data_IF_400264009201
#
_entry.id   IF_400264009201
#
_cell.length_a   1.000
_cell.length_b   1.000
_cell.length_c   1.000
_cell.angle_alpha   90.00
_cell.angle_beta   90.00
_cell.angle_gamma   90.00
#
_symmetry.space_group_name_H-M   'P 1'
#
loop_
_entity.id
_entity.type
_entity.pdbx_description
1 polymer ?
#
# COMPACT_ATOMS: atom_id res chain seq x y z
N UNK A 1 -15.26 6.10 6.68
CA UNK A 1 -15.37 6.15 5.42
C UNK A 1 -16.63 6.38 5.11
N UNK A 2 -18.21 5.96 5.41
CA UNK A 2 -19.49 5.90 4.72
C UNK A 2 -19.73 7.21 4.83
N UNK A 3 -19.35 8.05 6.03
CA UNK A 3 -19.74 9.30 6.28
C UNK A 3 -19.18 10.09 4.88
N UNK A 4 -18.24 10.30 4.59
CA UNK A 4 -17.59 11.00 3.57
C UNK A 4 -18.09 10.16 2.05
N UNK A 5 -18.06 8.91 1.95
CA UNK A 5 -18.91 8.55 0.86
C UNK A 5 -20.35 8.86 0.77
N UNK A 6 -21.35 8.99 1.76
CA UNK A 6 -22.64 9.41 1.63
C UNK A 6 -22.28 11.25 1.43
N UNK A 7 -21.52 11.95 1.91
CA UNK A 7 -21.34 13.18 1.85
C UNK A 7 -21.13 13.55 -0.15
N UNK A 8 -19.88 12.75 -0.51
CA UNK A 8 -19.90 12.78 -1.97
C UNK A 8 -20.95 12.36 -3.00
N UNK A 9 -21.48 11.51 -2.48
CA UNK A 9 -23.07 11.08 -3.02
C UNK A 9 -24.32 12.58 -2.99
N UNK A 10 -24.28 12.92 -1.74
CA UNK A 10 -25.06 13.95 -1.63
C UNK A 10 -24.58 15.29 -2.13
N UNK A 11 -23.17 15.59 -2.62
CA UNK A 11 -22.74 16.51 -3.36
C UNK A 11 -23.08 16.15 -4.64
N UNK A 12 -22.44 15.21 -5.49
CA UNK A 12 -22.99 14.77 -7.09
C UNK A 12 -24.34 15.05 -7.09
N UNK A 13 -25.37 14.50 -6.54
CA UNK A 13 -26.75 14.72 -6.50
C UNK A 13 -27.24 16.13 -6.70
N UNK A 14 -26.31 17.20 -5.81
CA UNK A 14 -27.04 18.42 -5.87
C UNK A 14 -26.78 18.96 -6.92
N UNK A 15 -25.30 19.28 -7.68
CA UNK A 15 -24.19 19.10 -8.71
C UNK A 15 -25.53 18.67 -9.95
N UNK A 16 -25.49 17.67 -10.07
CA UNK A 16 -27.12 17.35 -10.86
C UNK A 16 -28.46 18.00 -10.86
N UNK A 17 -28.30 17.96 -9.87
CA UNK A 17 -30.16 19.01 -9.72
C UNK A 17 -29.93 20.22 -10.82
N UNK A 18 -28.57 21.35 -9.74
CA UNK A 18 -28.64 22.49 -10.26
C UNK A 18 -28.22 22.33 -11.99
N UNK A 19 -27.38 21.78 -12.26
CA UNK A 19 -27.25 21.07 -13.99
C UNK A 19 -28.56 21.09 -14.64
N UNK A 20 -29.23 19.98 -13.96
CA UNK A 20 -30.46 20.02 -14.75
C UNK A 20 -31.37 21.28 -14.86
N UNK A 21 -31.46 21.85 -13.74
CA UNK A 21 -32.25 23.31 -13.80
C UNK A 21 -31.81 24.35 -14.37
N UNK A 22 -30.45 24.33 -14.45
CA UNK A 22 -29.88 25.49 -15.67
C UNK A 22 -29.92 24.90 -17.15
N UNK A 23 -30.24 23.68 -17.06
CA UNK A 23 -30.53 23.28 -19.01
C UNK A 23 -32.27 23.22 -18.80
N UNK A 24 -32.87 23.72 -17.89
CA UNK A 24 -34.63 23.58 -18.32
C UNK A 24 -34.34 25.38 -18.62
N UNK A 25 -33.86 25.73 -17.78
CA UNK A 25 -33.77 27.66 -18.07
C UNK A 25 -33.52 28.40 -18.94
N UNK A 26 -32.03 27.26 -19.93
CA UNK A 26 -31.32 28.05 -20.94
C UNK A 26 -32.43 26.95 -22.03
N UNK A 27 -32.86 25.64 -22.07
CA UNK A 27 -34.15 25.40 -23.42
C UNK A 27 -35.21 26.16 -23.60
N UNK A 28 -35.81 26.76 -22.70
CA UNK A 28 -37.11 27.34 -22.23
C UNK A 28 -36.44 29.24 -22.99
N UNK A 29 -35.83 29.36 -22.82
CA UNK A 29 -35.20 30.85 -23.01
C UNK A 29 -34.35 31.27 -24.07
N UNK A 30 -33.43 30.47 -24.68
CA UNK A 30 -32.46 30.07 -25.60
C UNK A 30 -32.91 29.93 -27.18
N UNK A 31 -33.55 30.75 -27.82
CA UNK A 31 -33.33 30.70 -29.17
C UNK A 31 -32.46 30.13 -30.16
N UNK A 32 -31.69 29.04 -30.09
CA UNK A 32 -30.70 28.73 -31.04
C UNK A 32 -30.77 28.63 -32.60
N UNK A 33 -30.44 29.71 -33.34
CA UNK A 33 -30.64 29.49 -34.89
C UNK A 33 -29.79 28.33 -35.21
N UNK A 34 -30.16 27.93 -36.40
CA UNK A 34 -29.74 26.89 -37.21
C UNK A 34 -28.44 26.77 -37.31
N UNK A 35 -27.41 27.24 -37.02
CA UNK A 35 -26.07 27.85 -37.04
C UNK A 35 -25.16 27.03 -35.58
N UNK A 36 -24.38 26.03 -36.01
CA UNK A 36 -24.33 25.78 -34.57
C UNK A 36 -22.58 26.14 -34.39
N UNK A 37 -22.09 27.10 -34.29
CA UNK A 37 -20.62 27.54 -34.81
C UNK A 37 -20.51 28.44 -33.15
N UNK A 38 -19.58 27.81 -32.51
CA UNK A 38 -19.27 28.33 -31.12
C UNK A 38 -18.89 29.71 -30.63
N UNK A 39 -19.11 30.76 -31.68
CA UNK A 39 -18.92 32.00 -32.45
C UNK A 39 -20.20 32.77 -31.97
N UNK A 40 -21.30 31.74 -33.12
CA UNK A 40 -23.23 32.06 -32.82
C UNK A 40 -23.47 32.00 -31.43
N UNK A 41 -23.24 30.82 -31.02
CA UNK A 41 -23.48 30.40 -29.77
C UNK A 41 -23.31 31.26 -29.03
N UNK A 42 -21.92 31.69 -28.67
CA UNK A 42 -21.42 33.05 -28.05
C UNK A 42 -22.34 34.05 -28.14
N UNK A 43 -22.58 34.90 -29.19
CA UNK A 43 -23.53 36.03 -29.67
C UNK A 43 -24.98 35.66 -28.67
N UNK A 44 -25.27 34.48 -29.32
CA UNK A 44 -26.73 34.28 -28.68
C UNK A 44 -27.22 34.65 -27.27
N UNK A 45 -26.04 33.90 -26.52
CA UNK A 45 -25.94 34.21 -25.17
C UNK A 45 -25.66 35.38 -24.89
N UNK A 46 -25.00 36.40 -25.54
CA UNK A 46 -24.59 37.82 -25.01
C UNK A 46 -25.83 38.97 -25.27
N UNK A 47 -26.54 38.26 -26.90
CA UNK A 47 -27.98 38.82 -27.17
C UNK A 47 -28.92 38.95 -26.08
N UNK A 48 -29.04 37.45 -25.58
CA UNK A 48 -30.14 37.21 -24.54
C UNK A 48 -29.67 37.67 -23.14
N UNK A 49 -28.77 37.67 -22.73
CA UNK A 49 -28.11 38.72 -21.31
C UNK A 49 -28.51 39.88 -21.41
N UNK A 50 -28.00 41.14 -22.48
CA UNK A 50 -28.39 42.19 -22.57
C UNK A 50 -30.55 42.33 -22.83
N UNK A 51 -31.10 41.22 -23.43
CA UNK A 51 -32.54 41.04 -23.28
C UNK A 51 -33.29 40.98 -21.85
N UNK A 52 -32.95 40.05 -21.06
CA UNK A 52 -33.36 39.55 -20.57
C UNK A 52 -32.10 39.03 -18.96
N UNK A 53 -31.90 40.26 -18.40
CA UNK A 53 -30.34 40.69 -17.52
C UNK A 53 -30.91 40.03 -16.03
N UNK A 54 -31.93 39.68 -15.45
CA UNK A 54 -32.41 39.08 -14.37
C UNK A 54 -32.55 37.42 -14.51
N UNK A 55 -32.50 36.24 -15.61
CA UNK A 55 -32.60 35.49 -16.21
C UNK A 55 -30.43 35.04 -15.98
N UNK A 56 -29.88 36.17 -16.68
CA UNK A 56 -28.78 36.18 -16.68
C UNK A 56 -27.65 36.09 -15.50
N UNK A 57 -28.68 36.51 -14.87
CA UNK A 57 -27.79 37.07 -13.36
C UNK A 57 -28.11 35.29 -12.85
N UNK A 58 -29.24 34.86 -12.97
CA UNK A 58 -29.76 33.85 -12.23
C UNK A 58 -28.44 32.25 -12.53
N UNK A 59 -28.74 32.28 -14.01
CA UNK A 59 -27.87 31.28 -14.37
C UNK A 59 -26.65 30.99 -14.15
N UNK A 60 -26.17 32.34 -13.87
CA UNK A 60 -24.58 32.79 -13.63
C UNK A 60 -24.46 32.16 -12.06
N UNK A 61 -25.43 32.82 -11.34
CA UNK A 61 -25.59 32.08 -9.73
C UNK A 61 -25.38 30.65 -9.57
N UNK A 62 -26.51 29.43 -10.57
CA UNK A 62 -26.47 28.32 -10.83
C UNK A 62 -24.87 27.70 -11.04
N UNK A 63 -24.37 28.65 -12.28
CA UNK A 63 -22.96 28.46 -12.39
C UNK A 63 -22.07 28.73 -11.36
N UNK A 64 -21.79 29.41 -10.55
CA UNK A 64 -20.94 29.69 -9.64
C UNK A 64 -21.11 28.71 -8.56
N UNK A 65 -22.47 28.51 -8.44
CA UNK A 65 -23.16 27.50 -7.50
C UNK A 65 -22.65 25.69 -7.61
N UNK A 66 -22.39 25.82 -9.15
CA UNK A 66 -21.92 24.39 -9.06
C UNK A 66 -20.67 24.37 -9.20
N UNK A 67 -19.66 25.60 -9.90
CA UNK A 67 -18.75 25.43 -9.18
C UNK A 67 -18.05 25.85 -7.81
N UNK A 68 -18.81 25.74 -7.00
CA UNK A 68 -18.86 25.36 -5.46
C UNK A 68 -18.96 24.39 -5.22
N UNK A 69 -19.66 23.82 -5.35
CA UNK A 69 -19.61 22.39 -4.83
C UNK A 69 -18.73 21.07 -5.50
N UNK A 70 -18.47 21.65 -7.01
CA UNK A 70 -17.30 20.69 -7.29
C UNK A 70 -16.39 21.06 -6.95
N UNK A 71 -16.05 22.33 -6.49
CA UNK A 71 -14.45 22.13 -5.81
C UNK A 71 -14.68 21.63 -4.42
N UNK A 72 -15.62 21.80 -3.38
CA UNK A 72 -16.28 20.56 -2.08
C UNK A 72 -15.41 19.37 -2.92
N UNK A 73 -16.02 18.61 -3.65
CA UNK A 73 -16.60 17.60 -4.29
C UNK A 73 -14.99 16.91 -4.46
N UNK A 74 -13.70 18.17 -5.38
CA UNK A 74 -12.76 17.32 -5.07
C UNK A 74 -12.10 17.65 -3.77
N UNK A 75 -12.10 18.75 -3.20
CA UNK A 75 -11.70 18.01 -1.82
C UNK A 75 -12.50 17.07 -1.12
N UNK A 76 -13.15 16.43 -0.99
CA UNK A 76 -13.66 15.19 -0.53
C UNK A 76 -13.20 14.20 -0.82
N UNK A 77 -13.17 14.04 -2.40
CA UNK A 77 -12.32 13.13 -3.13
C UNK A 77 -11.02 13.03 -2.67
N UNK A 78 -10.77 13.96 -2.88
CA UNK A 78 -8.72 14.76 -2.21
C UNK A 78 -8.28 13.74 -0.99
N UNK A 79 -9.54 13.91 0.36
CA UNK A 79 -9.44 13.28 1.28
C UNK A 79 -9.70 12.29 1.39
N UNK A 80 -10.79 11.55 1.08
CA UNK A 80 -10.92 10.20 0.89
C UNK A 80 -9.90 9.18 0.58
N UNK A 81 -9.08 9.84 -0.72
CA UNK A 81 -8.30 9.28 -1.60
C UNK A 81 -7.22 9.28 -0.50
N UNK A 82 -6.46 10.23 0.51
CA UNK A 82 -5.51 9.95 1.29
C UNK A 82 -5.73 9.02 2.56
N UNK A 83 -7.51 8.83 3.03
CA UNK A 83 -7.11 7.85 3.74
C UNK A 83 -7.26 6.42 3.47
N UNK A 84 -7.66 6.10 2.08
CA UNK A 84 -7.03 4.96 1.53
C UNK A 84 -6.07 4.53 1.36
N UNK A 85 -5.00 5.30 1.19
CA UNK A 85 -3.81 5.14 1.20
C UNK A 85 -3.11 4.83 2.32
N UNK A 86 -2.99 5.69 3.30
CA UNK A 86 -2.97 5.12 4.88
C UNK A 86 -3.01 3.82 5.57
N UNK A 87 -4.80 3.99 5.13
CA UNK A 87 -4.61 2.60 5.83
C UNK A 87 -4.42 1.01 5.10
N UNK A 88 -4.54 1.64 3.79
CA UNK A 88 -3.57 0.47 3.20
C UNK A 88 -2.10 0.23 3.49
N UNK A 89 -1.72 1.72 3.74
CA UNK A 89 -0.16 1.17 4.41
C UNK A 89 -0.10 0.67 5.91
N UNK A 90 -1.07 1.23 6.46
CA UNK A 90 -1.12 1.05 8.34
C UNK A 90 -0.94 -0.89 7.61
N UNK A 91 -2.28 -1.68 7.43
CA UNK A 91 -2.05 -2.66 6.76
C UNK A 91 -0.99 -3.53 6.59
N UNK A 92 -0.61 -2.64 5.83
CA UNK A 92 1.00 -3.85 5.33
C UNK A 92 1.55 -3.60 6.13
N UNK A 93 2.05 -2.67 6.80
CA UNK A 93 2.74 -2.64 8.60
C UNK A 93 2.19 -3.49 9.44
N UNK A 94 1.01 -4.08 9.44
CA UNK A 94 0.71 -4.86 10.59
C UNK A 94 1.01 -6.57 10.05
N UNK A 95 0.77 -6.86 8.48
CA UNK A 95 1.40 -7.83 7.90
C UNK A 95 2.72 -8.32 7.54
N UNK A 96 3.62 -7.10 7.67
CA UNK A 96 5.07 -7.23 7.67
C UNK A 96 5.48 -7.67 9.26
N UNK A 97 4.96 -6.70 10.62
CA UNK A 97 5.27 -7.38 11.59
C UNK A 97 4.95 -8.56 12.11
N UNK A 98 3.78 -9.32 11.73
CA UNK A 98 3.01 -10.81 12.14
C UNK A 98 4.09 -11.33 11.32
N UNK A 99 4.83 -11.11 9.72
CA UNK A 99 5.63 -12.19 9.21
C UNK A 99 6.94 -11.99 10.02
N UNK A 100 7.19 -10.97 10.51
CA UNK A 100 8.66 -10.91 11.35
C UNK A 100 8.57 -11.75 12.74
N UNK A 101 7.26 -12.08 13.27
CA UNK A 101 7.40 -12.77 14.65
C UNK A 101 7.50 -13.63 14.11
N UNK A 102 6.57 -14.69 13.01
CA UNK A 102 7.06 -15.91 12.27
C UNK A 102 8.70 -15.98 12.17
N UNK A 103 9.14 -15.43 11.69
CA UNK A 103 10.41 -15.48 11.43
C UNK A 103 11.14 -15.32 12.34
N UNK A 104 10.92 -14.66 13.30
CA UNK A 104 12.08 -14.93 14.83
C UNK A 104 11.98 -16.23 14.97
N UNK A 105 10.65 -16.80 15.24
CA UNK A 105 10.64 -17.82 15.94
C UNK A 105 11.23 -18.76 15.26
N UNK A 106 11.44 -18.83 13.58
CA UNK A 106 12.24 -19.83 13.15
C UNK A 106 13.77 -19.88 13.70
N UNK A 107 14.03 -18.29 13.41
CA UNK A 107 15.65 -17.95 13.61
C UNK A 107 15.82 -18.17 15.04
N UNK A 108 15.15 -18.33 16.20
CA UNK A 108 15.49 -19.05 17.33
C UNK A 108 15.59 -20.79 17.49
N UNK A 109 14.56 -21.23 16.57
CA UNK A 109 14.91 -22.34 16.28
C UNK A 109 15.76 -22.68 15.93
N UNK A 110 16.09 -22.35 14.93
CA UNK A 110 17.18 -22.97 14.05
C UNK A 110 18.50 -22.43 14.98
N UNK A 111 18.64 -21.59 15.71
CA UNK A 111 19.79 -21.55 17.02
C UNK A 111 19.82 -22.47 17.90
N UNK A 112 18.75 -23.21 18.58
CA UNK A 112 18.64 -23.72 19.39
C UNK A 112 18.91 -25.71 18.59
N UNK A 113 18.47 -25.78 17.37
CA UNK A 113 18.93 -27.00 16.80
C UNK A 113 20.66 -26.80 16.69
N UNK A 114 20.92 -25.91 16.00
CA UNK A 114 22.67 -25.50 15.90
C UNK A 114 23.26 -25.95 17.30
N UNK A 115 22.43 -25.45 18.51
CA UNK A 115 23.58 -25.61 19.56
C UNK A 115 23.53 -26.96 20.18
N UNK A 116 22.20 -27.65 19.73
CA UNK A 116 22.21 -29.00 19.94
C UNK A 116 23.22 -29.89 18.75
N UNK A 117 23.57 -29.61 17.92
CA UNK A 117 24.19 -30.24 16.40
C UNK A 117 25.98 -30.02 17.12
N UNK A 118 26.07 -28.76 17.85
CA UNK A 118 26.99 -28.67 17.89
C UNK A 118 27.53 -29.22 19.49
N UNK A 119 26.60 -29.64 20.03
CA UNK A 119 27.15 -30.38 21.19
C UNK A 119 27.03 -32.05 20.92
N UNK A 120 26.40 -32.51 19.61
CA UNK A 120 26.60 -33.96 19.37
C UNK A 120 27.46 -33.67 18.32
N UNK A 121 28.14 -32.83 17.97
CA UNK A 121 29.46 -33.12 17.37
C UNK A 121 31.04 -33.20 18.14
N UNK A 122 30.90 -32.65 19.23
CA UNK A 122 31.70 -32.49 20.46
C UNK A 122 31.87 -33.55 21.09
N UNK A 123 30.78 -34.46 20.93
CA UNK A 123 30.77 -35.21 21.91
C UNK A 123 30.80 -36.79 20.79
N UNK A 124 30.92 -36.56 19.22
CA UNK A 124 30.93 -37.64 18.33
C UNK A 124 33.04 -37.29 18.39
N UNK A 125 33.49 -36.17 18.38
CA UNK A 125 34.83 -35.60 18.80
C UNK A 125 35.27 -36.63 19.43
N UNK A 126 35.26 -36.32 20.76
CA UNK A 126 35.35 -37.06 21.66
C UNK A 126 35.59 -38.43 21.68
N UNK A 127 34.68 -39.24 21.29
CA UNK A 127 34.17 -40.67 20.84
C UNK A 127 35.45 -41.04 19.76
N UNK A 128 35.49 -40.36 18.68
CA UNK A 128 36.46 -40.74 17.69
C UNK A 128 38.02 -40.78 18.19
N UNK A 129 38.72 -39.41 19.16
CA UNK A 129 39.71 -39.18 19.81
C UNK A 129 40.10 -40.76 20.72
N UNK A 130 39.21 -41.28 21.32
CA UNK A 130 38.83 -42.18 22.41
C UNK A 130 39.08 -43.61 21.46
N UNK A 131 38.61 -43.78 20.68
CA UNK A 131 38.61 -44.85 19.59
C UNK A 131 39.68 -44.70 18.59
N UNK A 132 40.43 -43.67 17.99
CA UNK A 132 40.98 -43.90 17.14
C UNK A 132 42.63 -44.38 17.48
N UNK A 133 43.07 -44.26 18.70
CA UNK A 133 44.66 -45.48 18.91
C UNK A 133 44.37 -46.67 18.47
N UNK A 134 42.36 -46.97 19.26
CA UNK A 134 42.60 -48.64 18.82
C UNK A 134 42.42 -49.18 17.68
N UNK A 135 41.70 -47.87 16.92
CA UNK A 135 41.08 -48.26 15.28
C UNK A 135 42.38 -48.10 14.37
N UNK A 136 43.41 -47.40 14.51
CA UNK A 136 44.69 -47.32 14.03
C UNK A 136 45.56 -48.94 14.37
N UNK A 137 45.52 -49.18 15.14
CA UNK A 137 46.43 -50.23 15.61
C UNK A 137 45.80 -51.77 14.75
N UNK A 138 44.45 -51.75 14.28
CA UNK A 138 44.05 -52.93 13.63
C UNK A 138 43.60 -52.39 12.02
N UNK A 139 43.65 -51.11 11.76
CA UNK A 139 43.20 -50.35 10.19
C UNK A 139 44.25 -49.51 9.68
N UNK A 140 44.90 -49.18 10.43
CA UNK A 140 46.57 -48.43 9.85
C UNK A 140 45.77 -46.89 9.62
N UNK A 141 44.37 -46.64 9.89
CA UNK A 141 43.94 -45.23 9.22
C UNK A 141 43.10 -44.50 10.41
N UNK A 142 42.31 -43.25 10.60
CA UNK A 142 41.68 -42.96 11.45
C UNK A 142 40.10 -43.35 11.32
N UNK A 143 39.59 -43.07 12.42
CA UNK A 143 38.23 -43.19 12.35
C UNK A 143 37.13 -42.84 11.84
N UNK A 144 37.28 -41.34 12.11
CA UNK A 144 36.37 -40.37 11.72
C UNK A 144 37.55 -39.17 11.54
N UNK A 145 37.68 -38.43 10.03
CA UNK A 145 38.21 -37.05 10.08
C UNK A 145 37.58 -36.04 9.69
N UNK A 146 38.40 -35.29 9.98
CA UNK A 146 37.52 -33.39 9.37
C UNK A 146 36.81 -32.27 10.69
N UNK A 147 36.98 -32.56 11.69
CA UNK A 147 36.61 -32.35 12.68
C UNK A 147 36.91 -30.74 12.68
N UNK A 148 38.27 -30.66 12.09
CA UNK A 148 39.16 -29.18 12.09
C UNK A 148 37.93 -28.16 11.33
N UNK A 149 37.33 -28.32 10.63
CA UNK A 149 36.69 -27.51 9.44
C UNK A 149 35.20 -27.71 9.58
N UNK A 150 34.63 -28.63 11.09
CA UNK A 150 33.13 -28.31 10.98
C UNK A 150 32.71 -27.18 11.70
N UNK A 151 31.82 -26.77 11.03
CA UNK A 151 30.65 -25.39 11.38
C UNK A 151 29.13 -25.35 11.07
N UNK A 152 28.74 -25.06 12.50
CA UNK A 152 27.36 -25.35 12.27
C UNK A 152 25.93 -23.81 12.34
N UNK A 153 25.15 -23.59 11.41
CA UNK A 153 24.19 -22.30 11.38
C UNK A 153 24.48 -21.58 12.31
N UNK A 154 24.70 -20.09 12.71
CA UNK A 154 24.01 -19.41 13.38
C UNK A 154 23.11 -18.15 13.09
N UNK A 155 22.06 -17.67 12.81
CA UNK A 155 21.28 -16.64 12.72
C UNK A 155 21.07 -15.40 13.97
N UNK A 156 21.87 -14.39 13.66
CA UNK A 156 21.87 -13.16 14.14
C UNK A 156 21.27 -11.91 13.16
N UNK A 157 20.85 -11.18 14.23
CA UNK A 157 20.23 -9.95 14.09
C UNK A 157 20.71 -8.50 14.29
N UNK A 158 20.89 -8.02 13.22
CA UNK A 158 21.97 -6.64 12.81
C UNK A 158 20.86 -5.62 13.10
N UNK A 159 20.02 -5.67 13.95
CA UNK A 159 19.01 -4.33 14.02
C UNK A 159 17.99 -4.94 12.96
N UNK A 160 17.88 -4.31 11.96
CA UNK A 160 17.13 -4.59 10.17
C UNK A 160 16.93 -5.54 9.62
N UNK A 161 18.24 -5.92 9.69
CA UNK A 161 18.72 -7.39 8.72
C UNK A 161 18.60 -8.48 9.59
N UNK A 162 18.66 -9.56 9.29
CA UNK A 162 19.06 -10.87 9.52
C UNK A 162 19.87 -11.53 8.76
N UNK A 163 21.39 -12.26 9.65
CA UNK A 163 22.23 -13.07 8.58
C UNK A 163 22.21 -14.06 9.48
N UNK A 164 22.65 -14.99 8.57
CA UNK A 164 23.05 -16.51 8.93
C UNK A 164 24.71 -16.59 8.83
N UNK A 165 25.14 -16.78 9.59
CA UNK A 165 26.38 -16.72 10.04
C UNK A 165 27.38 -18.31 10.03
N UNK A 166 28.50 -18.80 9.84
CA UNK A 166 28.50 -20.22 10.51
C UNK A 166 29.73 -20.22 11.29
N UNK A 167 29.47 -20.38 12.57
CA UNK A 167 29.93 -20.89 14.06
C UNK A 167 30.54 -22.38 13.81
N UNK A 168 31.77 -22.37 14.35
CA UNK A 168 33.21 -23.19 13.78
C UNK A 168 32.75 -23.81 15.62
N UNK A 169 32.70 -25.15 15.69
CA UNK A 169 32.45 -25.86 16.50
C UNK A 169 33.57 -26.52 17.57
#
# INVERSE_FOLDING_TARGET
>A
MDRIQAEIATLKSQIQVLQQERAALTINNVNLAENDSPLAMVEAFRRQARENPQLSAELKGIDDAVAALELQLQQKQAELARWQIESKQLTQQQQLEEAKKVAQVHAQRINQLAAELATEIRLLKACADELSPMYWQVYYKPFITGFKTISVPHVRSDGEVWTIVNRIV
#
